data_IF_878496720859
#
_entry.id   IF_878496720859
#
_cell.length_a   1.000
_cell.length_b   1.000
_cell.length_c   1.000
_cell.angle_alpha   90.00
_cell.angle_beta   90.00
_cell.angle_gamma   90.00
#
_symmetry.space_group_name_H-M   'P 1'
#
loop_
_entity.id
_entity.type
_entity.pdbx_description
1 polymer ?
2 water ?
#
# COMPACT_ATOMS: atom_id res chain seq x y z
N UNK A 2 19.46 -0.50 -0.65
CA UNK A 2 18.60 -0.69 -1.81
C UNK A 2 17.14 -0.62 -1.41
N UNK A 3 16.32 0.08 -2.19
CA UNK A 3 14.89 0.07 -1.91
C UNK A 3 14.31 -1.32 -2.06
N UNK A 4 14.87 -2.12 -2.97
CA UNK A 4 14.36 -3.46 -3.22
C UNK A 4 14.50 -4.35 -2.00
N UNK A 5 15.53 -4.14 -1.17
CA UNK A 5 15.66 -4.99 0.01
C UNK A 5 14.54 -4.75 1.00
N UNK A 6 14.02 -3.52 1.07
CA UNK A 6 12.88 -3.27 1.95
C UNK A 6 11.67 -4.08 1.50
N UNK A 7 11.47 -4.20 0.18
CA UNK A 7 10.34 -4.98 -0.32
C UNK A 7 10.58 -6.46 -0.08
N UNK A 8 11.74 -6.96 -0.50
CA UNK A 8 11.98 -8.39 -0.47
C UNK A 8 12.01 -8.94 0.95
N UNK A 9 12.68 -8.23 1.86
CA UNK A 9 12.91 -8.74 3.20
C UNK A 9 11.88 -8.29 4.23
N UNK A 10 11.21 -7.15 4.01
CA UNK A 10 10.39 -6.56 5.06
C UNK A 10 8.93 -6.35 4.69
N UNK A 11 8.56 -6.50 3.43
CA UNK A 11 7.16 -6.57 3.06
C UNK A 11 6.76 -7.96 2.61
N UNK A 12 7.62 -8.65 1.87
CA UNK A 12 7.28 -9.96 1.36
C UNK A 12 7.71 -11.08 2.31
N UNK A 13 7.84 -10.77 3.59
CA UNK A 13 8.25 -11.75 4.59
C UNK A 13 7.03 -12.49 5.14
N UNK A 14 7.30 -13.57 5.86
CA UNK A 14 6.21 -14.34 6.46
C UNK A 14 5.65 -13.61 7.67
N UNK A 15 4.33 -13.67 7.83
CA UNK A 15 3.65 -13.11 9.00
C UNK A 15 2.62 -14.13 9.47
N UNK A 16 2.88 -14.78 10.60
CA UNK A 16 2.00 -15.81 11.14
C UNK A 16 1.60 -16.82 10.07
N UNK A 17 2.57 -17.20 9.23
CA UNK A 17 2.36 -18.22 8.22
C UNK A 17 1.87 -17.73 6.87
N UNK A 18 1.49 -16.45 6.76
CA UNK A 18 0.94 -15.89 5.53
C UNK A 18 1.93 -14.91 4.90
N UNK A 19 1.66 -14.56 3.65
CA UNK A 19 2.54 -13.64 2.93
C UNK A 19 1.72 -12.76 2.00
N UNK A 20 2.09 -11.48 1.90
CA UNK A 20 1.46 -10.61 0.92
C UNK A 20 1.54 -11.23 -0.47
N UNK A 21 0.55 -10.93 -1.29
CA UNK A 21 0.61 -11.32 -2.69
C UNK A 21 1.55 -10.41 -3.48
N UNK A 22 1.57 -9.13 -3.15
CA UNK A 22 2.46 -8.21 -3.84
C UNK A 22 2.68 -6.99 -2.95
N UNK A 23 3.72 -6.24 -3.27
CA UNK A 23 4.12 -5.08 -2.48
C UNK A 23 4.97 -4.17 -3.33
N UNK A 24 5.06 -2.92 -2.91
CA UNK A 24 5.87 -1.95 -3.62
C UNK A 24 6.14 -0.75 -2.75
N UNK A 25 7.18 0.00 -3.12
CA UNK A 25 7.45 1.32 -2.59
C UNK A 25 7.53 2.26 -3.78
N UNK A 26 6.65 3.25 -3.82
CA UNK A 26 6.62 4.26 -4.87
C UNK A 26 7.00 5.62 -4.30
N UNK A 27 7.72 6.42 -5.08
CA UNK A 27 7.86 7.81 -4.71
C UNK A 27 6.51 8.50 -4.68
N UNK A 28 6.43 9.57 -3.90
CA UNK A 28 5.20 10.34 -3.96
C UNK A 28 5.00 11.01 -5.32
N UNK A 29 5.90 10.78 -6.27
CA UNK A 29 5.70 11.19 -7.65
C UNK A 29 5.16 10.07 -8.53
N UNK A 30 4.89 8.89 -7.97
CA UNK A 30 4.38 7.78 -8.73
C UNK A 30 5.42 6.84 -9.30
N UNK A 31 6.70 7.23 -9.30
CA UNK A 31 7.72 6.33 -9.83
C UNK A 31 7.92 5.16 -8.88
N UNK A 32 8.18 3.99 -9.45
CA UNK A 32 8.41 2.79 -8.65
C UNK A 32 9.86 2.77 -8.19
N UNK A 33 10.06 2.78 -6.88
CA UNK A 33 11.40 2.64 -6.32
C UNK A 33 11.76 1.19 -6.06
N UNK A 34 10.76 0.35 -5.78
CA UNK A 34 10.96 -1.08 -5.61
C UNK A 34 9.59 -1.74 -5.71
N UNK A 35 9.57 -2.98 -6.17
CA UNK A 35 8.31 -3.71 -6.22
C UNK A 35 8.58 -5.20 -6.31
N UNK A 36 7.58 -5.97 -5.91
CA UNK A 36 7.57 -7.41 -6.14
C UNK A 36 7.13 -7.71 -7.58
N UNK A 37 7.27 -8.97 -8.00
CA UNK A 37 7.04 -9.31 -9.40
C UNK A 37 5.60 -9.06 -9.81
N UNK A 38 4.66 -9.51 -8.99
CA UNK A 38 3.25 -9.46 -9.32
C UNK A 38 2.59 -8.16 -8.90
N UNK A 39 3.37 -7.13 -8.57
CA UNK A 39 2.76 -5.84 -8.28
C UNK A 39 2.29 -5.20 -9.58
N UNK A 40 1.07 -4.66 -9.63
CA UNK A 40 0.53 -4.17 -10.91
C UNK A 40 1.16 -2.86 -11.34
N UNK A 41 0.97 -2.55 -12.62
CA UNK A 41 1.35 -1.23 -13.12
C UNK A 41 0.27 -0.23 -12.73
N UNK A 42 0.63 0.74 -11.91
CA UNK A 42 -0.33 1.73 -11.41
C UNK A 42 -0.36 2.91 -12.37
N UNK A 43 -1.56 3.37 -12.69
CA UNK A 43 -1.73 4.46 -13.64
C UNK A 43 -1.52 5.81 -12.96
N UNK A 44 -1.10 6.83 -13.71
CA UNK A 44 -0.89 8.15 -13.09
C UNK A 44 -2.13 8.71 -12.41
N UNK A 45 -3.31 8.53 -13.00
CA UNK A 45 -4.51 9.04 -12.35
C UNK A 45 -4.86 8.24 -11.10
N UNK A 46 -4.49 6.96 -11.05
CA UNK A 46 -4.67 6.18 -9.82
C UNK A 46 -3.79 6.73 -8.70
N UNK A 47 -2.52 7.01 -9.02
CA UNK A 47 -1.60 7.59 -8.04
C UNK A 47 -2.10 8.96 -7.59
N UNK A 48 -2.63 9.75 -8.52
CA UNK A 48 -3.13 11.08 -8.17
C UNK A 48 -4.28 10.99 -7.17
N UNK A 49 -5.22 10.07 -7.40
CA UNK A 49 -6.33 9.91 -6.47
C UNK A 49 -5.86 9.50 -5.08
N UNK A 50 -4.84 8.65 -5.02
CA UNK A 50 -4.29 8.23 -3.74
C UNK A 50 -3.65 9.40 -3.01
N UNK A 51 -2.77 10.15 -3.70
CA UNK A 51 -2.13 11.30 -3.07
C UNK A 51 -3.17 12.31 -2.59
N UNK A 52 -4.20 12.54 -3.40
CA UNK A 52 -5.23 13.50 -3.02
C UNK A 52 -5.98 13.03 -1.78
N UNK A 53 -6.25 11.73 -1.69
CA UNK A 53 -7.04 11.21 -0.57
C UNK A 53 -6.31 11.34 0.75
N UNK A 54 -4.97 11.28 0.74
CA UNK A 54 -4.23 11.46 1.98
C UNK A 54 -4.45 12.84 2.57
N UNK A 55 -4.39 13.89 1.75
CA UNK A 55 -4.56 15.23 2.27
C UNK A 55 -6.01 15.69 2.26
N UNK A 56 -6.89 15.00 1.54
CA UNK A 56 -8.32 15.33 1.47
C UNK A 56 -9.12 14.06 1.61
N UNK A 57 -9.36 13.58 2.83
CA UNK A 57 -10.16 12.38 3.02
C UNK A 57 -11.54 12.53 2.38
N UNK A 58 -12.06 11.40 1.89
CA UNK A 58 -13.30 11.38 1.14
C UNK A 58 -13.15 11.50 -0.36
N UNK A 59 -11.92 11.64 -0.86
CA UNK A 59 -11.70 11.76 -2.30
C UNK A 59 -11.97 10.43 -3.00
N UNK A 60 -11.46 9.33 -2.44
CA UNK A 60 -11.52 8.03 -3.09
C UNK A 60 -12.79 7.25 -2.79
N UNK A 61 -13.40 7.47 -1.63
CA UNK A 61 -14.56 6.66 -1.25
C UNK A 61 -15.68 6.63 -2.30
N UNK A 62 -16.06 7.74 -2.95
CA UNK A 62 -17.17 7.67 -3.92
C UNK A 62 -16.89 6.82 -5.14
N UNK A 63 -15.64 6.78 -5.61
CA UNK A 63 -15.30 6.09 -6.84
C UNK A 63 -14.71 4.71 -6.61
N UNK A 64 -14.20 4.45 -5.41
CA UNK A 64 -13.39 3.27 -5.18
C UNK A 64 -11.92 3.53 -5.46
N UNK A 65 -11.10 2.60 -5.00
CA UNK A 65 -9.66 2.69 -5.15
C UNK A 65 -9.24 1.74 -6.26
N UNK A 66 -8.62 2.28 -7.31
CA UNK A 66 -8.21 1.48 -8.45
C UNK A 66 -6.69 1.30 -8.41
N UNK A 67 -6.25 0.07 -8.61
CA UNK A 67 -4.83 -0.28 -8.63
C UNK A 67 -4.62 -1.19 -9.83
N UNK A 68 -3.97 -0.66 -10.86
CA UNK A 68 -3.82 -1.42 -12.09
C UNK A 68 -5.14 -1.85 -12.69
N UNK A 69 -6.16 -1.00 -12.58
CA UNK A 69 -7.48 -1.31 -13.09
C UNK A 69 -8.36 -2.15 -12.18
N UNK A 70 -7.83 -2.67 -11.08
CA UNK A 70 -8.60 -3.48 -10.14
C UNK A 70 -9.26 -2.56 -9.13
N UNK A 71 -10.56 -2.73 -8.92
CA UNK A 71 -11.31 -1.85 -8.04
C UNK A 71 -11.36 -2.41 -6.62
N UNK A 72 -10.95 -1.60 -5.65
CA UNK A 72 -11.06 -1.94 -4.24
C UNK A 72 -12.04 -0.97 -3.59
N UNK A 73 -12.83 -1.45 -2.65
CA UNK A 73 -13.73 -0.54 -1.96
C UNK A 73 -12.95 0.07 -0.80
N UNK A 74 -13.05 1.39 -0.64
CA UNK A 74 -12.29 2.05 0.41
C UNK A 74 -12.90 1.71 1.76
N UNK A 75 -12.06 1.34 2.72
CA UNK A 75 -12.51 1.08 4.08
C UNK A 75 -11.76 1.97 5.07
N UNK A 76 -11.82 1.64 6.36
CA UNK A 76 -11.30 2.53 7.39
C UNK A 76 -9.79 2.72 7.27
N UNK A 77 -9.36 3.98 7.27
CA UNK A 77 -7.95 4.31 7.23
C UNK A 77 -7.59 5.31 8.31
N UNK A 78 -6.47 6.01 8.14
CA UNK A 78 -6.02 7.03 9.07
C UNK A 78 -5.65 8.26 8.26
N UNK A 79 -6.21 9.43 8.57
CA UNK A 79 -6.04 10.61 7.72
C UNK A 79 -4.58 10.98 7.52
N UNK A 80 -4.22 11.21 6.26
CA UNK A 80 -2.88 11.58 5.87
C UNK A 80 -1.83 10.57 6.32
N UNK A 81 -2.23 9.29 6.44
CA UNK A 81 -1.30 8.28 6.95
C UNK A 81 -1.52 6.92 6.29
N UNK A 82 -2.74 6.41 6.33
CA UNK A 82 -3.01 5.06 5.83
C UNK A 82 -4.30 5.04 5.03
N UNK A 83 -4.25 4.43 3.85
CA UNK A 83 -5.43 4.15 3.03
C UNK A 83 -5.59 2.64 3.00
N UNK A 84 -6.82 2.16 3.19
CA UNK A 84 -7.08 0.73 3.17
C UNK A 84 -8.23 0.43 2.22
N UNK A 85 -8.10 -0.65 1.45
CA UNK A 85 -9.14 -1.04 0.53
C UNK A 85 -9.42 -2.52 0.67
N UNK A 86 -10.62 -2.92 0.24
CA UNK A 86 -11.03 -4.31 0.35
C UNK A 86 -11.56 -4.77 -1.00
N UNK A 87 -11.24 -6.02 -1.35
CA UNK A 87 -11.75 -6.64 -2.58
C UNK A 87 -12.11 -8.08 -2.18
N UNK A 88 -13.35 -8.29 -1.75
CA UNK A 88 -13.69 -9.61 -1.23
C UNK A 88 -12.86 -9.93 0.01
N UNK A 89 -12.26 -11.12 0.04
CA UNK A 89 -11.41 -11.51 1.15
C UNK A 89 -9.97 -11.06 0.97
N UNK A 90 -9.69 -10.29 -0.08
CA UNK A 90 -8.40 -9.66 -0.27
C UNK A 90 -8.49 -8.16 -0.06
N UNK A 91 -7.35 -7.50 -0.18
CA UNK A 91 -7.35 -6.07 0.07
C UNK A 91 -5.98 -5.45 -0.13
N UNK A 92 -5.87 -4.20 0.30
CA UNK A 92 -4.65 -3.42 0.07
C UNK A 92 -4.49 -2.43 1.22
N UNK A 93 -3.24 -2.17 1.60
CA UNK A 93 -2.92 -1.13 2.56
C UNK A 93 -1.86 -0.24 1.94
N UNK A 94 -2.04 1.08 2.05
CA UNK A 94 -1.09 2.07 1.53
C UNK A 94 -0.70 2.98 2.68
N UNK A 95 0.59 3.05 2.97
CA UNK A 95 1.10 3.86 4.07
C UNK A 95 1.96 4.98 3.52
N UNK A 96 1.68 6.21 3.95
CA UNK A 96 2.41 7.38 3.48
C UNK A 96 3.60 7.61 4.40
N UNK A 97 4.78 7.77 3.81
CA UNK A 97 5.98 8.11 4.57
C UNK A 97 6.38 9.54 4.22
N UNK A 98 7.59 9.94 4.66
CA UNK A 98 8.05 11.29 4.38
C UNK A 98 8.20 11.53 2.88
N UNK A 99 8.76 10.55 2.17
CA UNK A 99 9.07 10.69 0.75
C UNK A 99 8.30 9.73 -0.14
N UNK A 100 7.67 8.69 0.41
CA UNK A 100 7.28 7.55 -0.40
C UNK A 100 5.90 7.05 0.03
N UNK A 101 5.41 6.07 -0.71
CA UNK A 101 4.14 5.40 -0.42
C UNK A 101 4.44 3.92 -0.42
N UNK A 102 4.05 3.23 0.65
CA UNK A 102 4.32 1.81 0.81
C UNK A 102 3.01 1.07 0.56
N UNK A 103 3.03 0.09 -0.34
CA UNK A 103 1.84 -0.67 -0.72
C UNK A 103 2.02 -2.13 -0.34
N UNK A 104 0.96 -2.73 0.18
CA UNK A 104 0.85 -4.18 0.31
C UNK A 104 -0.51 -4.66 -0.16
N UNK A 105 -0.53 -5.71 -0.99
CA UNK A 105 -1.75 -6.33 -1.49
C UNK A 105 -1.82 -7.75 -0.94
N UNK A 106 -2.96 -8.11 -0.33
CA UNK A 106 -3.10 -9.41 0.29
C UNK A 106 -4.30 -10.16 -0.28
N UNK A 107 -4.23 -11.47 -0.16
CA UNK A 107 -5.32 -12.38 -0.50
C UNK A 107 -5.54 -13.35 0.65
N UNK A 108 -6.69 -14.03 0.64
CA UNK A 108 -6.95 -15.08 1.61
C UNK A 108 -5.79 -16.08 1.59
N UNK A 109 -5.34 -16.57 2.76
CA UNK A 109 -5.93 -16.36 4.09
C UNK A 109 -5.25 -15.28 4.92
N UNK A 110 -4.41 -14.46 4.31
CA UNK A 110 -3.85 -13.36 5.07
C UNK A 110 -4.97 -12.42 5.46
N UNK A 111 -4.90 -11.90 6.71
CA UNK A 111 -5.95 -11.05 7.24
C UNK A 111 -5.61 -9.59 7.01
N UNK A 112 -6.62 -8.71 7.00
CA UNK A 112 -6.34 -7.27 6.93
C UNK A 112 -5.38 -6.81 8.01
N UNK A 113 -5.50 -7.35 9.22
CA UNK A 113 -4.61 -6.95 10.30
C UNK A 113 -3.17 -7.33 10.04
N UNK A 114 -2.95 -8.49 9.41
CA UNK A 114 -1.59 -8.88 9.07
C UNK A 114 -1.00 -7.97 8.00
N UNK A 115 -1.76 -7.65 6.96
CA UNK A 115 -1.27 -6.72 5.94
C UNK A 115 -0.97 -5.36 6.55
N UNK A 116 -1.89 -4.85 7.38
CA UNK A 116 -1.67 -3.54 7.99
C UNK A 116 -0.39 -3.54 8.81
N UNK A 117 -0.15 -4.62 9.55
CA UNK A 117 1.03 -4.67 10.40
C UNK A 117 2.31 -4.58 9.58
N UNK A 118 2.41 -5.38 8.52
CA UNK A 118 3.67 -5.41 7.79
C UNK A 118 3.90 -4.09 7.06
N UNK A 119 2.85 -3.54 6.46
CA UNK A 119 2.98 -2.31 5.68
C UNK A 119 3.22 -1.12 6.60
N UNK A 120 2.42 -0.99 7.66
CA UNK A 120 2.52 0.18 8.51
C UNK A 120 3.80 0.17 9.33
N UNK A 121 4.25 -1.02 9.76
CA UNK A 121 5.49 -1.09 10.52
C UNK A 121 6.69 -0.72 9.65
N UNK A 122 6.72 -1.18 8.39
CA UNK A 122 7.82 -0.77 7.53
C UNK A 122 7.75 0.72 7.25
N UNK A 123 6.55 1.25 7.01
CA UNK A 123 6.42 2.68 6.80
C UNK A 123 6.93 3.48 7.98
N UNK A 124 6.64 3.02 9.20
CA UNK A 124 7.11 3.75 10.37
C UNK A 124 8.62 3.68 10.51
N UNK A 125 9.22 2.54 10.14
CA UNK A 125 10.68 2.46 10.11
C UNK A 125 11.24 3.47 9.12
N UNK A 126 10.64 3.57 7.94
CA UNK A 126 11.15 4.50 6.94
C UNK A 126 11.04 5.95 7.42
N UNK A 127 9.94 6.29 8.09
CA UNK A 127 9.76 7.66 8.60
C UNK A 127 10.87 8.00 9.59
N UNK A 128 11.23 7.05 10.47
CA UNK A 128 12.34 7.26 11.40
C UNK A 128 13.66 7.47 10.68
N UNK A 129 13.80 6.92 9.48
CA UNK A 129 15.00 7.15 8.68
C UNK A 129 14.95 8.48 7.93
N UNK A 130 13.86 9.23 8.05
CA UNK A 130 13.66 10.40 7.22
C UNK A 130 13.26 10.08 5.80
N UNK A 131 12.60 8.95 5.57
CA UNK A 131 12.25 8.49 4.23
C UNK A 131 10.74 8.28 4.12
#
# INVERSE_FOLDING_TARGET
>A
MSWQTYVDDHLMCDVAGNRLTAAAILGQDGSVWAQSNNFPQVKPEEIQGIKDDFTTPGTLAPTGLFLGGNKYMVIQGEPNAVIRGKKGAGGVTIKKTTLALVFGIYDEPMTPGQCNMVVENLGEYLIESGL
#
